data_IF_749050134442
#
_entry.id   IF_749050134442
#
_cell.length_a   1.000
_cell.length_b   1.000
_cell.length_c   1.000
_cell.angle_alpha   90.00
_cell.angle_beta   90.00
_cell.angle_gamma   90.00
#
_symmetry.space_group_name_H-M   'P 1'
#
loop_
_entity.id
_entity.type
_entity.pdbx_description
1 polymer ?
#
# COMPACT_ATOMS: atom_id res chain seq x y z
N UNK A 1 39.65 42.81 -6.75
CA UNK A 1 38.41 43.26 -8.27
C UNK A 1 37.48 41.90 -7.81
N UNK A 2 36.18 42.28 -6.78
CA UNK A 2 34.91 42.00 -6.80
C UNK A 2 34.63 40.76 -6.88
N UNK A 3 33.90 39.94 -6.84
CA UNK A 3 32.50 39.05 -6.57
C UNK A 3 31.76 38.42 -8.12
N UNK A 4 31.03 37.67 -7.80
CA UNK A 4 30.57 36.85 -6.88
C UNK A 4 30.01 35.09 -7.16
N UNK A 5 30.01 34.31 -6.03
CA UNK A 5 28.65 34.05 -5.42
C UNK A 5 27.66 33.55 -6.24
N UNK A 6 27.17 32.40 -6.63
CA UNK A 6 25.50 32.23 -7.03
C UNK A 6 25.08 30.54 -6.69
N UNK A 7 24.86 30.82 -5.65
CA UNK A 7 24.05 29.85 -4.93
C UNK A 7 22.60 29.67 -5.42
N UNK A 8 21.85 29.11 -6.46
CA UNK A 8 20.43 29.05 -6.73
C UNK A 8 20.04 27.71 -6.23
N UNK A 9 19.27 28.29 -4.87
CA UNK A 9 17.89 27.60 -3.95
C UNK A 9 16.88 27.37 -5.18
N UNK A 10 16.52 26.66 -6.10
CA UNK A 10 15.25 26.42 -6.67
C UNK A 10 14.20 26.11 -5.33
N UNK A 11 13.19 27.39 -4.98
CA UNK A 11 11.94 26.85 -4.03
C UNK A 11 10.53 26.82 -5.43
N UNK A 12 10.57 25.44 -4.42
CA UNK A 12 9.07 24.86 -5.07
C UNK A 12 8.20 25.45 -4.35
N UNK A 13 7.04 26.61 -4.75
CA UNK A 13 6.23 26.81 -4.10
C UNK A 13 5.01 26.01 -3.36
N UNK A 14 4.13 25.88 -2.53
CA UNK A 14 3.11 25.32 -2.04
C UNK A 14 2.22 26.34 -2.38
N UNK A 15 1.39 25.43 -3.44
CA UNK A 15 0.07 25.73 -3.52
C UNK A 15 -1.12 25.44 -2.88
N UNK A 16 -1.24 26.38 -1.27
CA UNK A 16 -2.77 26.00 -1.11
C UNK A 16 -3.94 26.38 -1.58
N UNK A 17 -4.69 25.53 -1.69
CA UNK A 17 -6.14 25.65 -2.21
C UNK A 17 -7.19 25.30 -1.43
N UNK A 18 -7.63 26.71 -0.68
CA UNK A 18 -8.70 26.61 0.05
C UNK A 18 -9.81 26.52 -0.69
N UNK A 19 -11.09 26.01 -0.92
CA UNK A 19 -12.42 26.19 -1.62
C UNK A 19 -13.11 25.91 0.01
N UNK A 20 -13.83 27.08 -0.10
CA UNK A 20 -15.21 27.55 0.75
C UNK A 20 -16.03 28.09 0.18
N UNK A 21 -16.63 27.27 -0.41
CA UNK A 21 -18.51 28.18 -0.47
C UNK A 21 -20.01 27.48 -0.18
N UNK A 22 -20.03 27.81 1.07
CA UNK A 22 -21.37 27.08 1.00
C UNK A 22 -22.82 27.80 0.04
N UNK A 23 -23.77 26.88 0.16
CA UNK A 23 -24.99 27.53 0.30
C UNK A 23 -25.99 26.20 -0.09
N UNK A 24 -27.14 26.24 0.97
CA UNK A 24 -27.63 25.17 1.61
C UNK A 24 -29.41 24.94 0.48
N UNK A 25 -29.35 23.39 0.90
CA UNK A 25 -30.76 23.39 0.99
C UNK A 25 -30.98 21.72 1.91
N UNK A 26 -32.05 22.25 2.79
CA UNK A 26 -32.36 20.99 3.45
C UNK A 26 -33.70 19.95 2.78
N UNK A 27 -33.74 18.83 2.34
CA UNK A 27 -34.75 18.12 3.06
C UNK A 27 -34.54 16.50 3.05
N UNK A 28 -34.94 16.19 3.87
CA UNK A 28 -34.80 14.26 4.42
C UNK A 28 -35.77 13.43 3.34
N UNK A 29 -34.38 12.47 3.09
CA UNK A 29 -35.81 11.60 2.95
C UNK A 29 -35.20 10.12 3.19
N UNK A 30 -35.27 9.73 4.48
CA UNK A 30 -35.33 8.71 4.79
C UNK A 30 -35.27 7.39 3.70
N UNK A 31 -33.85 6.71 3.82
CA UNK A 31 -33.95 5.47 3.30
C UNK A 31 -32.57 4.90 3.97
N UNK A 32 -33.54 4.06 4.51
CA UNK A 32 -32.25 2.84 5.42
C UNK A 32 -31.27 1.65 4.19
N UNK A 33 -30.02 2.14 4.39
CA UNK A 33 -29.26 1.21 3.70
C UNK A 33 -28.80 0.12 5.16
N UNK A 34 -29.10 -0.72 4.99
CA UNK A 34 -28.66 -2.64 5.74
C UNK A 34 -26.89 -2.06 6.15
N UNK A 35 -26.73 -1.70 7.24
CA UNK A 35 -25.53 -2.14 7.55
C UNK A 35 -24.14 -2.18 7.25
N UNK A 36 -23.53 -0.66 7.36
CA UNK A 36 -22.42 -0.88 6.66
C UNK A 36 -21.48 -1.36 8.06
N UNK A 37 -21.16 -2.09 8.11
CA UNK A 37 -20.24 -3.19 9.33
C UNK A 37 -18.74 -2.00 8.95
N UNK A 38 -18.94 -1.33 9.90
CA UNK A 38 -17.75 -0.29 10.26
C UNK A 38 -17.13 -1.29 11.02
N UNK A 39 -16.09 -1.46 10.92
CA UNK A 39 -14.65 -2.28 11.91
C UNK A 39 -13.71 -3.33 11.50
N UNK A 40 -12.59 -2.70 9.88
CA UNK A 40 -11.38 -2.80 9.71
C UNK A 40 -10.67 -1.81 9.46
N UNK A 41 -10.37 -1.06 10.26
CA UNK A 41 -9.65 0.20 10.03
C UNK A 41 -8.21 -0.83 9.82
N UNK A 42 -7.69 -0.73 8.36
CA UNK A 42 -6.52 -1.96 8.18
C UNK A 42 -5.08 -1.55 9.31
N UNK A 43 -4.51 -2.49 10.09
CA UNK A 43 -4.01 -2.79 11.31
C UNK A 43 -2.46 -1.48 10.56
N UNK A 44 -2.09 -1.63 9.82
CA UNK A 44 -1.23 -0.54 9.26
C UNK A 44 -1.47 -0.70 7.40
N UNK A 45 -1.29 0.96 6.99
CA UNK A 45 -1.30 1.18 5.74
C UNK A 45 -0.56 0.37 4.77
N UNK A 46 0.69 -0.37 5.13
CA UNK A 46 1.14 -1.29 4.46
C UNK A 46 0.26 -2.81 4.31
N UNK A 47 -0.47 -3.26 5.05
CA UNK A 47 -0.46 -4.27 4.81
C UNK A 47 -2.09 -4.25 3.89
N UNK A 48 -2.79 -3.25 4.14
CA UNK A 48 -3.84 -2.84 3.26
C UNK A 48 -3.51 -2.53 1.98
N UNK A 49 -2.22 -1.90 1.32
CA UNK A 49 -1.44 -1.76 0.08
C UNK A 49 -1.12 -2.90 -0.60
N UNK A 50 -0.45 -4.32 0.50
CA UNK A 50 -0.10 -5.05 0.17
C UNK A 50 -1.59 -6.31 -0.32
N UNK A 51 -2.25 -6.06 0.01
CA UNK A 51 -3.58 -6.57 -0.76
C UNK A 51 -4.32 -6.25 -1.69
N UNK A 52 -4.53 -4.72 -1.67
CA UNK A 52 -4.53 -4.15 -2.88
C UNK A 52 -3.43 -4.27 -4.43
N UNK A 53 -2.21 -4.11 -4.00
CA UNK A 53 -1.42 -4.79 -4.72
C UNK A 53 -1.52 -6.08 -5.29
N UNK A 54 -1.90 -7.16 -4.79
CA UNK A 54 -2.74 -8.61 -4.83
C UNK A 54 -3.30 -8.55 -5.51
N UNK A 55 -4.58 -8.19 -5.48
CA UNK A 55 -6.04 -8.02 -6.45
C UNK A 55 -5.24 -6.79 -7.38
N UNK A 56 -4.54 -6.22 -7.55
CA UNK A 56 -4.50 -5.29 -8.94
C UNK A 56 -3.22 -6.04 -9.52
N UNK A 57 -2.41 -6.69 -9.60
CA UNK A 57 -1.78 -7.74 -10.11
C UNK A 57 -2.53 -8.67 -10.94
N UNK A 58 -3.63 -9.31 -9.98
CA UNK A 58 -4.21 -10.34 -10.67
C UNK A 58 -5.35 -9.97 -11.78
N UNK A 59 -6.07 -8.46 -11.89
CA UNK A 59 -6.47 -8.39 -12.58
C UNK A 59 -6.08 -7.79 -13.94
N UNK A 60 -4.51 -7.65 -13.49
CA UNK A 60 -3.89 -7.06 -14.89
C UNK A 60 -3.54 -8.63 -15.71
N UNK A 61 -3.19 -9.23 -15.16
CA UNK A 61 -2.62 -10.81 -15.56
C UNK A 61 -4.02 -11.48 -16.38
N UNK A 62 -4.99 -11.09 -15.80
CA UNK A 62 -6.02 -12.12 -16.24
C UNK A 62 -6.82 -10.97 -17.15
N UNK A 63 -6.17 -9.74 -17.59
CA UNK A 63 -6.89 -8.81 -18.69
C UNK A 63 -5.83 -8.87 -19.84
N UNK A 64 -4.86 -8.84 -19.88
CA UNK A 64 -3.43 -8.67 -20.76
C UNK A 64 -3.02 -10.18 -21.28
N UNK A 65 -3.21 -11.35 -20.31
CA UNK A 65 -2.71 -12.29 -20.49
C UNK A 65 -3.48 -13.59 -19.89
N UNK A 66 -5.03 -13.24 -20.65
CA UNK A 66 -6.17 -14.30 -20.46
C UNK A 66 -5.58 -16.21 -20.89
N UNK A 67 -5.83 -17.24 -20.71
CA UNK A 67 -5.31 -18.63 -20.92
C UNK A 67 -6.34 -18.43 -22.21
N UNK A 68 -7.26 -17.72 -22.45
CA UNK A 68 -8.14 -17.75 -23.84
C UNK A 68 -7.83 -16.13 -24.56
N UNK A 69 -7.51 -16.16 -25.55
CA UNK A 69 -7.94 -15.00 -26.30
C UNK A 69 -8.73 -14.42 -26.42
N UNK A 70 -9.96 -15.07 -26.61
CA UNK A 70 -11.18 -13.79 -26.42
C UNK A 70 -11.59 -13.52 -25.43
N UNK A 71 -10.86 -13.78 -24.11
CA UNK A 71 -11.15 -12.56 -22.75
C UNK A 71 -9.81 -11.70 -22.43
N UNK A 72 -8.96 -11.42 -23.72
CA UNK A 72 -7.92 -10.41 -23.58
C UNK A 72 -8.95 -9.11 -23.58
N UNK A 73 -8.02 -8.38 -22.66
CA UNK A 73 -8.54 -7.18 -22.63
C UNK A 73 -7.63 -6.36 -23.14
N UNK A 74 -7.33 -6.07 -24.35
CA UNK A 74 -6.52 -5.08 -25.33
C UNK A 74 -6.07 -3.79 -24.94
N UNK A 75 -7.04 -3.59 -23.64
CA UNK A 75 -6.79 -2.06 -23.19
C UNK A 75 -5.84 -1.52 -22.21
N UNK A 76 -4.44 -1.41 -23.15
CA UNK A 76 -2.79 -1.44 -22.35
C UNK A 76 -2.92 0.21 -21.67
N UNK A 77 -3.84 0.96 -22.22
CA UNK A 77 -3.30 2.28 -21.41
C UNK A 77 -4.28 2.02 -19.92
N UNK A 78 -5.37 1.12 -20.06
CA UNK A 78 -6.09 1.23 -18.67
C UNK A 78 -5.29 0.03 -17.52
N UNK A 79 -4.93 -0.11 -17.98
CA UNK A 79 -3.41 -1.37 -17.27
C UNK A 79 -2.26 -0.98 -16.55
N UNK A 80 -1.52 0.09 -17.75
CA UNK A 80 -0.65 1.03 -17.62
C UNK A 80 -1.21 2.18 -15.87
N UNK A 81 -2.43 2.42 -16.54
CA UNK A 81 -3.09 3.38 -15.32
C UNK A 81 -3.35 2.64 -13.90
N UNK A 82 -3.56 1.54 -13.94
CA UNK A 82 -3.60 1.00 -13.28
C UNK A 82 -2.28 -0.13 -11.83
N UNK A 83 -0.99 -0.01 -13.35
CA UNK A 83 0.09 -0.16 -12.55
C UNK A 83 0.38 1.40 -11.58
N UNK A 84 0.47 2.53 -12.60
CA UNK A 84 0.80 3.40 -12.00
C UNK A 84 -0.05 4.48 -10.59
N UNK A 85 -1.39 3.93 -10.54
CA UNK A 85 -2.23 3.77 -9.35
C UNK A 85 -1.61 2.68 -8.32
N UNK A 86 -1.01 1.88 -8.41
CA UNK A 86 -0.41 1.11 -7.63
C UNK A 86 0.98 1.61 -7.17
N UNK A 87 2.15 2.20 -8.13
CA UNK A 87 3.07 3.05 -7.99
C UNK A 87 2.90 3.93 -6.74
N UNK A 88 1.79 4.91 -6.92
CA UNK A 88 1.22 5.72 -5.67
C UNK A 88 1.30 5.34 -4.47
N UNK A 89 0.40 4.00 -4.26
CA UNK A 89 0.68 3.38 -2.99
C UNK A 89 1.62 3.10 -2.83
N UNK A 90 2.55 2.49 -3.29
CA UNK A 90 3.75 2.28 -2.93
C UNK A 90 4.30 3.27 -2.20
N UNK A 91 4.40 3.95 -3.29
CA UNK A 91 5.04 5.36 -2.60
C UNK A 91 5.05 5.78 -1.23
N UNK A 92 3.56 5.83 -1.06
CA UNK A 92 2.77 6.38 0.05
C UNK A 92 3.13 5.68 1.35
N UNK A 93 2.76 4.40 0.96
CA UNK A 93 3.27 2.89 1.87
C UNK A 93 4.72 3.44 2.55
N UNK A 94 5.73 3.50 1.47
CA UNK A 94 6.93 3.77 1.85
C UNK A 94 7.25 4.74 2.54
N UNK A 95 6.44 6.06 2.61
CA UNK A 95 7.13 7.33 3.61
C UNK A 95 6.42 7.02 4.72
N UNK A 96 5.25 6.27 4.88
CA UNK A 96 5.02 5.87 6.51
C UNK A 96 5.62 4.54 7.21
N UNK A 97 6.04 4.89 8.72
CA UNK A 97 6.68 3.69 9.55
C UNK A 97 5.45 3.04 9.66
N UNK A 98 5.63 0.99 9.24
CA UNK A 98 4.20 0.86 9.80
C UNK A 98 4.32 0.78 11.49
N UNK A 99 2.90 0.76 12.00
CA UNK A 99 2.75 0.71 13.39
C UNK A 99 3.62 -0.83 14.05
N UNK A 100 3.61 -1.62 13.73
CA UNK A 100 4.23 -2.77 14.25
C UNK A 100 5.99 -2.56 14.39
N UNK A 101 6.63 -1.60 13.58
CA UNK A 101 8.16 -0.85 13.92
C UNK A 101 7.83 0.17 15.00
N UNK A 102 7.10 0.82 14.58
CA UNK A 102 6.22 2.49 15.58
C UNK A 102 6.45 1.78 17.24
N UNK A 103 6.18 0.83 17.41
CA UNK A 103 6.01 -0.45 18.80
C UNK A 103 6.85 -0.85 19.00
N UNK A 104 7.98 -0.62 18.40
CA UNK A 104 9.45 -1.32 18.88
C UNK A 104 10.28 -0.22 20.06
N UNK A 105 11.29 -0.61 20.88
CA UNK A 105 12.64 -0.02 21.32
C UNK A 105 13.18 0.81 19.96
N UNK A 106 13.94 2.12 20.30
CA UNK A 106 14.46 2.77 19.44
C UNK A 106 15.63 2.12 17.93
N UNK A 107 16.57 1.55 19.27
CA UNK A 107 17.57 0.56 18.16
C UNK A 107 16.58 -0.55 17.43
N UNK A 108 15.27 -0.96 17.73
CA UNK A 108 15.03 -2.07 16.80
C UNK A 108 14.16 -1.60 15.99
N UNK A 109 13.55 -0.20 16.16
CA UNK A 109 12.82 0.75 15.48
C UNK A 109 13.70 0.90 14.36
N UNK A 110 14.78 1.57 14.21
CA UNK A 110 15.98 2.03 13.34
C UNK A 110 16.52 0.75 12.06
N UNK A 111 16.53 -0.14 12.68
CA UNK A 111 17.06 -1.17 12.01
C UNK A 111 15.79 -2.08 11.61
N UNK A 112 14.82 -1.84 12.06
CA UNK A 112 13.77 -2.08 11.31
C UNK A 112 12.79 -1.26 10.46
N UNK A 113 13.15 -0.08 10.26
CA UNK A 113 12.74 0.89 9.37
C UNK A 113 13.86 0.49 8.19
N UNK A 114 14.75 0.61 8.25
CA UNK A 114 15.78 0.42 7.26
C UNK A 114 15.35 -1.05 6.26
N UNK A 115 15.21 -2.16 7.45
CA UNK A 115 14.68 -2.87 6.18
C UNK A 115 13.42 -3.05 6.08
N UNK A 116 12.77 -2.19 6.26
CA UNK A 116 11.38 -1.83 5.66
C UNK A 116 11.33 -1.10 4.41
N UNK A 117 12.15 0.06 4.47
CA UNK A 117 12.36 1.17 3.39
C UNK A 117 12.76 0.09 2.32
N UNK A 118 14.05 -0.76 2.52
CA UNK A 118 14.70 -1.58 1.13
C UNK A 118 13.54 -2.45 0.60
N UNK A 119 12.21 -2.84 1.71
CA UNK A 119 11.43 -3.52 0.60
C UNK A 119 10.61 -3.12 0.25
N UNK A 120 10.42 -1.71 0.57
CA UNK A 120 9.09 -0.85 -0.07
C UNK A 120 9.89 -0.51 -1.57
N UNK A 121 11.35 -0.20 -1.65
CA UNK A 121 11.87 0.49 -2.47
C UNK A 121 12.09 -1.09 -3.65
N UNK A 122 12.69 -2.17 -3.38
CA UNK A 122 12.80 -2.85 -4.02
C UNK A 122 10.93 -3.19 -5.05
N UNK A 123 9.90 -3.17 -4.30
CA UNK A 123 8.36 -3.14 -4.65
C UNK A 123 8.23 -2.35 -5.71
N UNK A 124 8.48 -0.81 -5.65
CA UNK A 124 8.90 0.23 -6.30
C UNK A 124 9.33 0.27 -7.60
N UNK A 125 10.64 -0.47 -7.16
CA UNK A 125 11.67 -0.75 -8.30
C UNK A 125 10.53 -1.65 -9.38
N UNK A 126 10.29 -2.78 -8.60
CA UNK A 126 9.48 -3.53 -9.92
C UNK A 126 8.26 -3.15 -10.50
N UNK A 127 7.62 -2.29 -9.46
CA UNK A 127 6.30 -1.42 -10.17
C UNK A 127 6.87 -0.39 -11.91
N UNK A 128 7.89 -0.21 -11.37
CA UNK A 128 8.62 1.21 -12.42
C UNK A 128 8.91 0.03 -13.74
N UNK A 129 9.99 -1.10 -13.11
CA UNK A 129 10.00 -1.92 -14.64
C UNK A 129 8.50 -2.76 -15.49
N UNK A 130 7.74 -3.10 -14.52
CA UNK A 130 6.09 -3.44 -15.39
C UNK A 130 5.61 -2.12 -16.11
N UNK A 131 5.81 -1.07 -15.52
CA UNK A 131 5.41 0.09 -15.87
C UNK A 131 6.12 0.58 -17.74
N UNK A 132 7.28 -0.09 -18.18
CA UNK A 132 7.90 0.76 -18.95
C UNK A 132 7.93 -0.56 -19.55
N UNK A 133 7.58 -2.16 -19.30
CA UNK A 133 7.36 -3.12 -19.60
C UNK A 133 6.01 -3.73 -20.63
N UNK A 134 4.94 -2.82 -19.80
CA UNK A 134 3.96 -2.58 -20.81
C UNK A 134 3.91 -1.00 -21.84
N UNK A 135 4.38 -0.22 -21.64
CA UNK A 135 4.81 1.22 -22.60
C UNK A 135 5.65 -0.13 -23.78
N UNK A 136 6.59 -0.43 -23.68
CA UNK A 136 7.48 -1.48 -24.70
C UNK A 136 6.27 -2.86 -25.04
N UNK A 137 5.06 -2.78 -24.28
CA UNK A 137 4.38 -4.13 -24.85
C UNK A 137 5.41 -5.99 -24.77
N UNK A 138 6.54 -5.24 -24.08
CA UNK A 138 7.45 -6.48 -23.91
C UNK A 138 6.50 -7.09 -22.23
N UNK A 139 5.70 -8.69 -22.50
CA UNK A 139 5.64 -9.35 -21.84
C UNK A 139 6.27 -10.17 -21.39
N UNK A 140 7.51 -10.64 -21.63
CA UNK A 140 8.48 -11.21 -20.98
C UNK A 140 8.98 -10.53 -20.06
N UNK A 141 9.36 -9.17 -20.04
CA UNK A 141 9.85 -7.97 -19.03
C UNK A 141 8.56 -8.22 -18.19
N UNK A 142 7.52 -7.74 -18.27
CA UNK A 142 6.42 -7.74 -17.21
C UNK A 142 6.52 -9.20 -16.61
N UNK A 143 6.36 -10.17 -17.03
CA UNK A 143 6.34 -11.55 -16.17
C UNK A 143 7.67 -11.51 -15.20
N UNK A 144 8.70 -11.05 -15.54
CA UNK A 144 9.91 -11.41 -14.46
C UNK A 144 9.71 -10.08 -14.13
N UNK A 145 9.67 -8.72 -13.78
CA UNK A 145 9.15 -7.87 -13.11
C UNK A 145 7.98 -8.48 -11.81
N UNK A 146 6.88 -8.90 -12.44
CA UNK A 146 6.02 -9.51 -11.44
C UNK A 146 6.70 -11.04 -10.92
N UNK A 147 7.10 -11.49 -10.76
CA UNK A 147 7.75 -12.42 -10.42
C UNK A 147 8.82 -12.20 -9.09
N UNK A 148 9.31 -11.08 -9.30
CA UNK A 148 10.32 -10.10 -8.44
C UNK A 148 9.24 -9.90 -7.68
N UNK A 149 8.38 -8.84 -7.62
CA UNK A 149 7.58 -8.26 -7.08
C UNK A 149 6.32 -9.40 -6.61
N UNK A 150 5.97 -9.87 -6.92
CA UNK A 150 5.92 -11.29 -5.89
C UNK A 150 6.70 -11.76 -4.83
N UNK A 151 7.55 -12.41 -5.05
CA UNK A 151 8.65 -12.31 -4.02
C UNK A 151 8.70 -11.42 -2.97
N UNK A 152 9.00 -10.12 -3.26
CA UNK A 152 8.99 -9.20 -2.54
C UNK A 152 8.20 -8.80 -1.64
N UNK A 153 7.08 -8.85 -2.21
CA UNK A 153 5.29 -9.26 -1.32
C UNK A 153 5.65 -10.23 -0.52
N UNK A 154 5.33 -11.15 -0.56
CA UNK A 154 5.46 -12.42 0.13
C UNK A 154 6.28 -12.60 1.29
N UNK A 155 8.02 -11.64 1.17
CA UNK A 155 8.80 -11.71 1.73
C UNK A 155 8.08 -10.68 3.26
N UNK A 156 8.02 -9.37 2.50
CA UNK A 156 7.34 -8.14 3.69
C UNK A 156 6.25 -8.83 3.84
N UNK A 157 5.23 -9.22 3.63
CA UNK A 157 4.12 -9.82 4.14
C UNK A 157 4.88 -11.04 5.46
N UNK A 158 5.48 -11.38 5.11
CA UNK A 158 6.08 -12.47 6.41
C UNK A 158 6.72 -11.75 7.50
N UNK A 159 7.20 -10.71 7.30
CA UNK A 159 8.15 -9.63 8.04
C UNK A 159 7.36 -8.59 8.68
N UNK A 160 6.75 -8.47 8.23
CA UNK A 160 5.66 -7.27 8.48
C UNK A 160 4.27 -7.82 8.80
N UNK A 161 3.84 -8.86 9.16
CA UNK A 161 2.16 -9.53 9.65
C UNK A 161 2.38 -8.54 10.58
N UNK A 162 0.84 -7.99 10.56
CA UNK A 162 0.42 -7.65 11.97
C UNK A 162 0.13 -8.72 12.87
N UNK A 163 0.77 -8.86 14.24
CA UNK A 163 0.41 -10.00 15.29
C UNK A 163 -0.65 -9.50 15.74
N UNK A 164 -1.87 -9.98 15.28
CA UNK A 164 -3.31 -9.99 16.35
C UNK A 164 -2.37 -10.10 17.79
N UNK A 165 -2.91 -8.91 18.51
CA UNK A 165 -2.48 -8.86 19.90
C UNK A 165 -3.81 -9.94 20.48
N UNK A 166 -3.36 -10.90 21.01
CA UNK A 166 -3.91 -11.93 21.62
C UNK A 166 -5.26 -11.70 22.38
N UNK A 167 -6.30 -12.11 21.71
CA UNK A 167 -7.52 -11.68 22.40
C UNK A 167 -7.43 -12.01 23.89
N UNK A 168 -7.18 -11.37 24.81
CA UNK A 168 -6.99 -11.79 26.47
C UNK A 168 -7.72 -12.28 26.91
N UNK A 169 -8.28 -13.01 26.54
CA UNK A 169 -9.46 -14.16 26.98
C UNK A 169 -8.88 -14.30 28.88
N UNK A 170 -9.85 -14.03 29.10
CA UNK A 170 -10.10 -13.80 30.88
C UNK A 170 -9.44 -15.07 31.58
N UNK A 171 -8.47 -14.77 32.61
CA UNK A 171 -9.40 -14.61 34.26
C UNK A 171 -9.54 -15.82 34.47
N UNK A 172 -8.96 -16.98 34.57
CA UNK A 172 -9.85 -17.88 35.49
C UNK A 172 -8.83 -18.71 36.67
N UNK A 173 -8.22 -18.39 37.48
CA UNK A 173 -7.68 -18.58 38.57
C UNK A 173 -8.84 -18.20 39.53
N UNK A 174 -9.36 -19.52 39.23
CA UNK A 174 -10.09 -19.88 40.39
C UNK A 174 -9.50 -21.48 40.78
N UNK A 175 -8.64 -21.49 41.75
CA UNK A 175 -9.18 -21.22 43.39
C UNK A 175 -8.85 -22.62 43.84
N UNK A 176 -7.78 -22.84 44.62
CA UNK A 176 -7.67 -24.12 45.53
C UNK A 176 -8.46 -23.63 46.72
N UNK A 177 -9.34 -25.39 46.73
CA UNK A 177 -10.52 -25.66 47.61
C UNK A 177 -10.10 -26.43 48.03
N UNK A 178 -9.64 -26.69 49.09
CA UNK A 178 -9.36 -27.94 50.26
C UNK A 178 -10.95 -28.21 50.76
N UNK A 179 -11.47 -29.55 50.42
CA UNK A 179 -12.72 -29.93 51.78
C UNK A 179 -12.52 -31.56 51.41
N UNK A 180 -11.95 -32.11 52.18
CA UNK A 180 -12.01 -33.38 52.64
C UNK A 180 -12.34 -34.47 51.98
#
# INVERSE_FOLDING_TARGET
MRLSTLTLIASVPLLCSVVVLAHGHQDPLQGEAPGVRHGLEPESVLHAYMGTLADGMDLIEDGLFPQKEEDANDDWDAHLASVIQLQIGALKAKAELPKTLQAKSAGKQETGSLVYTKLMHELVVQLFRMEVALMEHDRKAWEEALIDLEKARTRGHKQFKPRRQGGRRGGGRQGGGDKR
#
